data_IF_911258984683
#
_entry.id   IF_911258984683
#
_cell.length_a   1.000
_cell.length_b   1.000
_cell.length_c   1.000
_cell.angle_alpha   90.00
_cell.angle_beta   90.00
_cell.angle_gamma   90.00
#
_symmetry.space_group_name_H-M   'P 1'
#
loop_
_entity.id
_entity.type
_entity.pdbx_description
1 polymer ?
#
# COMPACT_ATOMS: atom_id res chain seq x y z
N UNK A 1 -6.64 -10.21 4.12
CA UNK A 1 -7.16 -8.57 3.54
C UNK A 1 -8.37 -9.11 3.51
N UNK A 2 -8.58 -7.70 3.67
CA UNK A 2 -10.35 -7.45 3.37
C UNK A 2 -10.19 -5.90 3.10
N UNK A 3 -11.60 -5.51 2.73
CA UNK A 3 -12.44 -4.19 2.35
C UNK A 3 -13.22 -3.90 3.74
N UNK A 4 -13.44 -2.57 3.91
CA UNK A 4 -13.48 -2.21 5.45
C UNK A 4 -14.53 -1.16 4.91
N UNK A 5 -15.51 -0.43 5.75
CA UNK A 5 -16.26 0.98 5.51
C UNK A 5 -15.34 2.00 6.52
N UNK A 6 -15.03 3.58 6.27
CA UNK A 6 -15.13 4.75 7.19
C UNK A 6 -15.25 5.72 6.17
N UNK A 7 -15.87 6.84 6.82
CA UNK A 7 -16.35 7.69 5.76
C UNK A 7 -15.54 8.69 5.30
N UNK A 8 -14.61 8.73 6.53
CA UNK A 8 -13.25 9.72 5.85
C UNK A 8 -11.98 9.13 4.64
N UNK A 9 -12.65 7.74 4.61
CA UNK A 9 -11.87 7.31 3.48
C UNK A 9 -12.16 7.66 1.94
N UNK A 10 -11.52 7.59 0.96
CA UNK A 10 -12.27 7.80 -0.42
C UNK A 10 -12.91 6.94 -0.83
N UNK A 11 -14.36 7.05 -1.07
CA UNK A 11 -15.58 6.47 -1.45
C UNK A 11 -16.01 5.58 -0.62
N UNK A 12 -15.53 6.33 0.65
CA UNK A 12 -16.20 5.18 1.89
C UNK A 12 -15.48 4.44 2.21
N UNK A 13 -14.40 3.89 1.83
CA UNK A 13 -13.76 2.28 1.91
C UNK A 13 -12.50 2.29 1.74
N UNK A 14 -11.92 0.92 2.18
CA UNK A 14 -10.47 1.19 2.89
C UNK A 14 -10.18 -0.57 2.70
N UNK A 15 -8.61 -0.74 2.22
CA UNK A 15 -7.98 -2.22 2.84
C UNK A 15 -8.04 -2.18 3.97
N UNK A 16 -7.94 -3.51 4.47
CA UNK A 16 -7.02 -3.77 5.84
C UNK A 16 -6.36 -4.96 5.76
N UNK A 17 -5.33 -5.35 6.47
CA UNK A 17 -4.55 -6.49 6.73
C UNK A 17 -5.79 -7.01 7.72
N UNK A 18 -6.44 -8.06 8.14
CA UNK A 18 -6.91 -8.93 8.86
C UNK A 18 -5.96 -10.02 9.58
N UNK A 19 -6.08 -10.86 10.66
CA UNK A 19 -5.61 -11.49 10.69
C UNK A 19 -5.54 -13.04 10.61
N UNK A 20 -5.62 -12.72 8.96
CA UNK A 20 -5.74 -14.05 7.90
C UNK A 20 -5.18 -14.08 6.56
N UNK A 21 -3.94 -13.62 6.65
CA UNK A 21 -3.11 -13.52 5.17
C UNK A 21 -3.43 -13.18 4.19
N UNK A 22 -3.48 -13.12 2.81
CA UNK A 22 -4.06 -12.89 1.78
C UNK A 22 -3.69 -11.48 0.74
N UNK A 23 -3.79 -11.63 -0.09
CA UNK A 23 -3.45 -10.12 -0.98
C UNK A 23 -4.60 -9.65 -2.01
N UNK A 24 -4.53 -8.15 -2.04
CA UNK A 24 -5.11 -7.57 -3.35
C UNK A 24 -4.62 -6.79 -4.21
N UNK A 25 -4.33 -7.04 -5.27
CA UNK A 25 -4.14 -6.63 -6.66
C UNK A 25 -4.97 -5.60 -7.69
N UNK A 26 -3.35 -4.63 -8.02
CA UNK A 26 -4.39 -3.27 -8.61
C UNK A 26 -4.01 -3.49 -9.94
N UNK A 27 -4.43 -3.00 -10.88
CA UNK A 27 -3.83 -2.85 -12.32
C UNK A 27 -3.37 -1.61 -12.44
N UNK A 28 -2.29 -1.15 -12.58
CA UNK A 28 -1.71 0.65 -12.47
C UNK A 28 -1.17 0.47 -14.38
N UNK A 29 -1.33 1.46 -14.48
CA UNK A 29 -0.63 2.31 -16.36
C UNK A 29 0.72 2.98 -15.57
N UNK A 30 1.49 2.94 -16.13
CA UNK A 30 3.18 4.07 -16.30
C UNK A 30 2.98 4.53 -16.92
N UNK A 31 3.21 6.12 -17.06
CA UNK A 31 2.55 6.46 -18.11
C UNK A 31 4.34 6.88 -19.07
N UNK A 32 5.61 6.97 -18.31
CA UNK A 32 6.98 6.61 -18.36
C UNK A 32 7.99 5.83 -17.77
N UNK A 33 8.89 5.52 -18.28
CA UNK A 33 9.44 4.18 -17.28
C UNK A 33 10.32 5.21 -16.23
N UNK A 34 10.85 4.21 -15.38
CA UNK A 34 11.56 5.15 -13.92
C UNK A 34 11.30 4.32 -12.71
N UNK A 35 11.87 5.24 -11.57
CA UNK A 35 11.85 4.49 -10.59
C UNK A 35 10.75 5.43 -9.50
N UNK A 36 9.38 4.50 -8.88
CA UNK A 36 8.80 4.84 -8.32
C UNK A 36 8.24 4.28 -7.17
N UNK A 37 8.22 5.32 -6.23
CA UNK A 37 7.87 4.79 -4.48
C UNK A 37 6.93 4.51 -4.34
N UNK A 38 6.16 3.38 -3.15
CA UNK A 38 5.06 2.99 -3.20
C UNK A 38 4.63 4.21 -2.09
N UNK A 39 3.64 4.95 -1.97
CA UNK A 39 2.94 5.70 -1.41
C UNK A 39 1.48 5.47 -1.01
N UNK A 40 0.98 5.94 0.24
CA UNK A 40 -0.69 6.03 0.32
C UNK A 40 -1.12 6.75 1.76
N UNK A 41 -2.51 6.91 1.52
CA UNK A 41 -3.49 7.05 2.71
C UNK A 41 -3.66 6.14 3.77
N UNK A 42 -3.10 6.19 4.81
CA UNK A 42 -2.90 4.49 5.69
C UNK A 42 -3.35 5.34 6.92
N UNK A 43 -3.52 4.12 8.01
CA UNK A 43 -4.19 4.03 9.22
C UNK A 43 -3.54 2.66 9.64
N UNK A 44 -2.59 2.99 11.15
CA UNK A 44 -2.30 1.84 11.81
C UNK A 44 -2.47 2.35 13.20
N UNK A 45 -2.65 1.49 14.07
CA UNK A 45 -2.70 1.90 15.31
C UNK A 45 -2.02 1.76 16.48
N UNK A 46 -0.55 1.30 15.67
CA UNK A 46 0.38 1.16 16.76
C UNK A 46 1.40 0.12 16.25
N UNK A 47 3.05 0.32 16.18
CA UNK A 47 4.12 -0.05 15.18
C UNK A 47 3.86 -2.11 15.51
N UNK A 48 2.74 -2.21 15.57
CA UNK A 48 2.51 -3.56 15.13
C UNK A 48 1.75 -4.39 14.45
N UNK A 49 0.65 -3.33 14.06
CA UNK A 49 -0.19 -3.29 13.09
C UNK A 49 0.03 -2.34 12.04
N UNK A 50 1.00 -2.35 11.08
CA UNK A 50 1.96 -0.99 10.90
C UNK A 50 2.74 -1.17 9.59
N UNK A 51 2.79 -2.71 9.00
CA UNK A 51 3.17 -2.96 7.90
C UNK A 51 2.54 -3.99 6.49
N UNK A 52 2.74 -4.47 5.45
CA UNK A 52 2.12 -4.56 4.21
C UNK A 52 3.37 -5.35 4.05
N UNK A 53 3.15 -6.28 2.43
CA UNK A 53 4.18 -6.20 1.57
C UNK A 53 3.61 -5.84 0.68
N UNK A 54 4.44 -5.65 -0.54
CA UNK A 54 4.32 -4.98 -1.72
C UNK A 54 4.98 -5.87 -3.16
N UNK A 55 4.50 -6.13 -4.02
CA UNK A 55 4.98 -6.64 -5.19
C UNK A 55 5.01 -6.38 -6.40
N UNK A 56 5.36 -6.00 -7.32
CA UNK A 56 5.15 -5.58 -8.91
C UNK A 56 5.35 -6.69 -9.58
N UNK A 57 4.50 -6.59 -10.22
CA UNK A 57 4.29 -7.60 -11.01
C UNK A 57 4.64 -9.00 -10.76
N UNK A 58 5.73 -9.78 -11.14
CA UNK A 58 6.64 -10.66 -10.50
C UNK A 58 7.93 -10.43 -10.15
N UNK A 59 7.86 -9.29 -9.61
CA UNK A 59 9.67 -8.88 -8.81
C UNK A 59 9.39 -9.27 -7.60
N UNK A 60 10.77 -9.08 -6.85
CA UNK A 60 10.64 -9.29 -5.60
C UNK A 60 9.27 -8.79 -4.60
N UNK A 61 9.25 -9.42 -3.41
CA UNK A 61 8.59 -8.54 -2.76
C UNK A 61 9.40 -7.88 -1.62
N UNK A 62 8.56 -6.36 -1.12
CA UNK A 62 9.26 -5.68 -0.68
C UNK A 62 8.43 -5.76 0.68
N UNK A 63 9.13 -5.23 1.67
CA UNK A 63 8.40 -4.59 2.97
C UNK A 63 7.78 -3.37 3.54
N UNK A 64 6.61 -3.01 3.07
CA UNK A 64 6.10 -1.68 3.29
C UNK A 64 6.04 -1.31 4.86
N UNK A 65 6.71 -0.35 5.59
CA UNK A 65 6.47 -0.27 7.40
C UNK A 65 5.90 0.82 7.04
N UNK A 66 4.55 1.47 7.77
CA UNK A 66 4.18 2.71 7.38
C UNK A 66 4.79 3.57 8.36
N UNK A 67 5.13 4.69 8.38
CA UNK A 67 6.35 5.46 9.01
C UNK A 67 5.95 6.23 10.34
N UNK A 68 4.62 6.36 9.89
CA UNK A 68 3.50 6.96 11.40
C UNK A 68 2.46 6.29 11.89
N UNK A 69 2.25 5.59 12.44
CA UNK A 69 1.25 4.46 13.15
C UNK A 69 -0.13 5.77 13.51
N UNK A 70 -0.56 5.90 12.92
CA UNK A 70 -1.98 7.09 13.85
C UNK A 70 -3.38 5.84 13.57
N UNK A 71 -4.32 6.62 14.21
CA UNK A 71 -5.57 6.07 14.37
C UNK A 71 -6.27 7.07 13.29
N UNK A 72 -5.44 8.06 12.74
CA UNK A 72 -6.54 9.35 12.03
C UNK A 72 -5.68 8.49 10.63
N UNK A 73 -6.09 8.95 8.69
CA UNK A 73 -5.83 8.92 7.99
C UNK A 73 -4.57 9.77 7.50
N UNK A 74 -3.52 9.15 7.55
CA UNK A 74 -2.24 9.89 7.61
C UNK A 74 -1.61 9.73 5.79
N UNK A 75 -1.07 10.97 4.92
CA UNK A 75 -0.19 10.28 4.02
C UNK A 75 1.12 10.05 4.07
N UNK A 76 1.62 8.30 3.63
CA UNK A 76 2.82 8.48 4.06
C UNK A 76 3.55 7.62 2.69
N UNK A 77 4.51 8.49 2.32
CA UNK A 77 5.34 8.56 0.97
C UNK A 77 7.47 9.46 1.79
N UNK A 78 7.50 8.29 2.71
CA UNK A 78 8.53 9.21 3.59
C UNK A 78 10.06 7.86 3.36
N UNK A 79 9.86 6.95 3.50
CA UNK A 79 11.11 6.12 3.78
C UNK A 79 10.16 4.85 3.19
N UNK A 80 9.69 4.47 2.26
CA UNK A 80 8.64 3.71 1.11
C UNK A 80 9.56 2.68 0.46
N UNK A 81 9.31 1.53 0.14
CA UNK A 81 10.37 0.58 -1.19
C UNK A 81 10.18 1.56 -2.65
N UNK A 82 11.02 1.35 -3.22
CA UNK A 82 10.54 2.01 -4.63
C UNK A 82 11.02 0.93 -5.62
N UNK A 83 10.43 0.96 -7.14
CA UNK A 83 10.60 -0.45 -8.11
C UNK A 83 11.00 0.54 -8.98
N UNK A 84 11.37 -0.12 -9.64
CA UNK A 84 12.01 0.62 -11.58
C UNK A 84 11.05 -0.18 -12.54
N UNK A 85 10.20 0.89 -12.64
CA UNK A 85 8.96 0.18 -13.82
C UNK A 85 9.30 0.56 -15.23
N UNK A 86 9.04 -0.20 -15.93
CA UNK A 86 9.06 0.49 -17.72
C UNK A 86 7.41 1.32 -17.83
N UNK A 87 7.36 2.15 -18.83
CA UNK A 87 6.04 2.47 -19.15
C UNK A 87 4.97 1.27 -19.74
N UNK A 88 3.80 1.15 -19.19
CA UNK A 88 2.89 0.22 -19.88
C UNK A 88 2.77 -0.05 -18.46
N UNK A 89 1.58 -1.09 -18.32
CA UNK A 89 0.33 -1.89 -17.67
C UNK A 89 1.64 -2.55 -16.62
N UNK A 90 1.34 -2.40 -15.25
CA UNK A 90 1.77 -3.57 -14.04
C UNK A 90 0.70 -3.55 -13.26
N UNK A 91 1.18 -4.76 -12.24
CA UNK A 91 0.27 -5.19 -11.61
C UNK A 91 1.14 -5.16 -9.49
N UNK A 92 0.21 -3.98 -9.33
CA UNK A 92 0.44 -4.40 -7.66
C UNK A 92 -0.13 -4.87 -6.68
N UNK A 93 0.56 -5.99 -6.70
CA UNK A 93 0.01 -6.94 -5.36
C UNK A 93 0.46 -6.27 -3.75
N UNK A 94 -0.84 -6.41 -2.85
CA UNK A 94 -0.63 -5.66 -1.87
C UNK A 94 -0.78 -7.14 -1.27
N UNK A 95 -0.32 -7.16 0.16
CA UNK A 95 -0.39 -8.44 1.05
C UNK A 95 -0.41 -8.24 2.12
N UNK A 96 -0.95 -8.87 2.90
CA UNK A 96 -0.95 -9.35 4.56
C UNK A 96 0.40 -9.14 4.81
N UNK A 97 0.83 -8.57 6.18
CA UNK A 97 2.23 -9.05 7.08
C UNK A 97 1.75 -8.71 8.41
N UNK A 98 1.01 -7.50 8.80
CA UNK A 98 0.56 -7.02 10.47
C UNK A 98 -1.31 -6.91 10.27
N UNK A 99 -1.98 -7.39 11.10
CA UNK A 99 -3.35 -6.94 11.11
C UNK A 99 -3.29 -5.63 11.83
N UNK A 100 -4.24 -5.09 11.07
CA UNK A 100 -4.52 -3.40 11.75
C UNK A 100 -4.29 -2.11 10.48
N UNK A 101 -3.60 -2.90 9.51
CA UNK A 101 -3.02 -2.14 9.04
C UNK A 101 -4.04 -1.69 7.60
N UNK A 102 -4.08 -0.62 7.47
CA UNK A 102 -4.76 0.25 6.70
C UNK A 102 -4.04 0.47 5.81
N UNK A 103 -4.70 0.60 4.36
CA UNK A 103 -4.67 1.72 3.04
C UNK A 103 -6.18 1.85 2.75
N UNK A 104 -6.17 3.34 2.18
CA UNK A 104 -7.55 3.87 1.91
C UNK A 104 -6.93 4.08 0.45
N UNK A 105 -5.50 4.92 -0.24
CA UNK A 105 -5.46 4.92 -1.46
C UNK A 105 -4.17 4.69 -1.52
N UNK A 106 -3.99 3.67 -2.51
CA UNK A 106 -2.32 3.32 -2.84
C UNK A 106 -1.68 4.31 -4.67
N UNK A 107 -0.76 4.82 -3.95
CA UNK A 107 -0.02 5.94 -4.80
C UNK A 107 1.37 5.21 -5.40
N UNK A 108 1.84 5.35 -6.40
CA UNK A 108 3.09 5.29 -6.88
C UNK A 108 3.64 6.53 -7.01
N UNK A 109 4.37 7.23 -6.53
CA UNK A 109 5.10 8.25 -7.14
C UNK A 109 6.59 8.45 -7.59
N UNK A 110 6.60 8.95 -8.17
CA UNK A 110 8.02 8.82 -9.46
C UNK A 110 8.88 9.91 -8.43
N UNK A 111 10.15 8.72 -8.08
CA UNK A 111 10.87 9.29 -7.58
C UNK A 111 12.13 9.82 -8.54
#
# INVERSE_FOLDING_TARGET
MATAGDTKAAGGRYVVATSSGGTDTFTISIPTGGSYMVAGWIKAANASSDSFTVRLDTGAVAVWNLTEPTKSWTYDATTNPTFTLAAGTHKLTLGYREAGAAVDRLILVKH
#
